data_IF_945084053281
#
_entry.id   IF_945084053281
#
_cell.length_a   1.000
_cell.length_b   1.000
_cell.length_c   1.000
_cell.angle_alpha   90.00
_cell.angle_beta   90.00
_cell.angle_gamma   90.00
#
_symmetry.space_group_name_H-M   'P 1'
#
loop_
_entity.id
_entity.type
_entity.pdbx_description
1 polymer ?
#
# COMPACT_ATOMS: atom_id res chain seq x y z
N UNK A 1 3.66 12.24 -13.71
CA UNK A 1 3.84 10.56 -14.58
C UNK A 1 3.18 9.99 -13.74
N UNK A 2 1.78 9.49 -14.30
CA UNK A 2 0.68 9.60 -13.99
C UNK A 2 -0.13 8.14 -13.32
N UNK A 3 -0.68 8.66 -12.36
CA UNK A 3 -1.75 7.77 -11.51
C UNK A 3 -1.98 6.28 -12.35
N UNK A 4 -2.27 6.51 -13.60
CA UNK A 4 -2.03 5.15 -14.59
C UNK A 4 -1.48 3.98 -14.33
N UNK A 5 -0.13 4.15 -14.16
CA UNK A 5 0.83 2.68 -14.13
C UNK A 5 0.14 2.64 -12.66
N UNK A 6 0.27 3.47 -11.69
CA UNK A 6 0.34 2.69 -10.06
C UNK A 6 -1.16 2.18 -9.86
N UNK A 7 -2.09 2.93 -10.61
CA UNK A 7 -3.83 2.06 -10.81
C UNK A 7 -3.68 0.53 -11.49
N UNK A 8 -2.56 0.75 -12.90
CA UNK A 8 -2.39 -0.80 -13.32
C UNK A 8 -1.72 -2.19 -12.35
N UNK A 9 -1.18 -1.44 -11.51
CA UNK A 9 -0.47 -2.34 -10.78
C UNK A 9 -1.40 -2.61 -9.47
N UNK A 10 -2.12 -1.69 -8.78
CA UNK A 10 -3.26 -2.02 -7.96
C UNK A 10 -4.57 -2.64 -8.48
N UNK A 11 -4.77 -2.87 -9.72
CA UNK A 11 -5.70 -3.94 -10.48
C UNK A 11 -5.39 -5.28 -10.50
N UNK A 12 -3.81 -5.27 -11.27
CA UNK A 12 -3.23 -6.48 -11.26
C UNK A 12 -3.08 -6.98 -9.90
N UNK A 13 -2.77 -6.68 -9.06
CA UNK A 13 -2.24 -7.00 -7.80
C UNK A 13 -4.10 -7.37 -6.62
N UNK A 14 -4.85 -7.08 -6.92
CA UNK A 14 -5.91 -7.07 -6.51
C UNK A 14 -6.56 -8.55 -7.17
N UNK A 15 -6.86 -8.36 -8.43
CA UNK A 15 -7.20 -9.78 -9.47
C UNK A 15 -6.55 -10.70 -8.95
N UNK A 16 -5.30 -10.31 -9.21
CA UNK A 16 -4.08 -12.12 -8.40
C UNK A 16 -4.67 -12.49 -7.36
N UNK A 17 -4.65 -11.63 -6.04
CA UNK A 17 -5.46 -12.15 -4.81
C UNK A 17 -6.41 -12.69 -5.01
N UNK A 18 -7.77 -11.76 -5.85
CA UNK A 18 -9.24 -12.13 -5.88
C UNK A 18 -9.13 -14.00 -6.38
N UNK A 19 -7.98 -13.71 -7.64
CA UNK A 19 -8.11 -15.23 -8.22
C UNK A 19 -7.28 -16.38 -7.28
N UNK A 20 -6.62 -16.11 -6.64
CA UNK A 20 -5.37 -16.68 -5.96
C UNK A 20 -5.53 -16.40 -4.27
N UNK A 21 -6.72 -17.01 -3.65
CA UNK A 21 -6.64 -16.16 -2.19
C UNK A 21 -6.11 -17.09 -1.74
N UNK A 22 -5.23 -17.96 -1.98
CA UNK A 22 -4.01 -19.08 -1.04
C UNK A 22 -2.77 -18.32 -1.12
N UNK A 23 -2.62 -17.61 -2.24
CA UNK A 23 -1.35 -17.56 -2.84
C UNK A 23 -0.58 -16.40 -1.55
N UNK A 24 0.52 -16.02 -1.45
CA UNK A 24 1.35 -15.36 -0.04
C UNK A 24 1.11 -13.73 -1.15
N UNK A 25 0.82 -12.79 0.05
CA UNK A 25 0.62 -11.74 -0.53
C UNK A 25 2.02 -10.78 -1.07
N UNK A 26 3.18 -11.62 -0.54
CA UNK A 26 4.50 -11.04 -1.36
C UNK A 26 4.69 -11.52 -2.88
N UNK A 27 4.25 -12.95 -2.69
CA UNK A 27 4.07 -13.29 -4.42
C UNK A 27 3.16 -12.63 -5.09
N UNK A 28 1.84 -12.27 -4.84
CA UNK A 28 0.99 -11.40 -5.72
C UNK A 28 1.65 -9.91 -5.97
N UNK A 29 2.24 -9.41 -4.98
CA UNK A 29 2.64 -8.10 -4.90
C UNK A 29 4.12 -8.22 -6.01
N UNK A 30 4.69 -9.08 -6.10
CA UNK A 30 6.36 -9.64 -6.64
C UNK A 30 5.76 -9.53 -8.33
N UNK A 31 4.90 -10.34 -8.73
CA UNK A 31 4.26 -10.20 -10.30
C UNK A 31 3.40 -9.26 -10.45
N UNK A 32 3.05 -8.29 -9.54
CA UNK A 32 2.34 -7.06 -10.35
C UNK A 32 3.58 -5.69 -10.05
N UNK A 33 4.19 -6.04 -9.50
CA UNK A 33 5.08 -5.28 -9.74
C UNK A 33 6.39 -5.86 -10.90
N UNK A 34 6.45 -6.92 -10.97
CA UNK A 34 7.33 -7.66 -12.24
C UNK A 34 7.46 -6.57 -13.17
N UNK A 35 8.97 -6.48 -13.63
CA UNK A 35 9.53 -5.42 -14.71
C UNK A 35 9.46 -3.66 -14.61
N UNK A 36 8.79 -3.31 -13.38
CA UNK A 36 8.83 -1.86 -13.12
C UNK A 36 9.81 -1.56 -12.03
N UNK A 37 10.66 -2.42 -11.99
CA UNK A 37 11.80 -1.64 -11.21
C UNK A 37 12.70 -0.59 -11.92
N UNK A 38 12.92 0.72 -11.91
CA UNK A 38 13.42 1.88 -11.52
C UNK A 38 12.20 2.69 -11.94
N UNK A 39 10.84 2.42 -12.06
CA UNK A 39 9.59 3.55 -12.30
C UNK A 39 9.54 3.81 -11.29
N UNK A 40 8.75 5.24 -11.28
CA UNK A 40 8.21 5.96 -10.47
C UNK A 40 6.28 5.98 -10.28
N UNK A 41 6.26 5.64 -9.01
CA UNK A 41 4.84 5.05 -9.12
C UNK A 41 3.96 5.95 -8.10
N UNK A 42 3.00 6.82 -8.50
CA UNK A 42 2.22 7.68 -8.20
C UNK A 42 1.05 6.90 -7.04
N UNK A 43 0.93 6.87 -5.81
CA UNK A 43 -0.37 5.72 -5.40
C UNK A 43 -0.95 7.14 -4.59
N UNK A 44 -0.88 8.16 -5.17
CA UNK A 44 -1.79 9.55 -4.54
C UNK A 44 -1.56 9.66 -2.89
N UNK A 45 -1.70 11.05 -2.77
CA UNK A 45 -1.49 11.86 -1.96
C UNK A 45 -2.74 10.87 -0.38
N UNK A 46 -1.98 11.08 0.88
CA UNK A 46 -2.58 10.38 2.20
C UNK A 46 -3.89 11.37 2.02
N UNK A 47 -3.83 12.70 2.04
CA UNK A 47 -5.18 13.96 2.77
C UNK A 47 -5.91 13.44 1.28
N UNK A 48 -5.48 12.95 0.62
CA UNK A 48 -7.17 13.48 -0.79
C UNK A 48 -8.53 12.61 -0.08
N UNK A 49 -9.15 13.64 -0.57
CA UNK A 49 -10.42 13.07 -0.52
C UNK A 49 -10.94 12.30 -0.76
N UNK A 50 -10.41 11.21 -1.77
CA UNK A 50 -10.81 10.08 -2.17
C UNK A 50 -9.87 9.20 -1.93
N UNK A 51 -8.93 9.17 -0.97
CA UNK A 51 -7.94 7.96 -0.24
C UNK A 51 -6.80 7.92 -1.41
N UNK A 52 -5.47 7.72 -0.60
CA UNK A 52 -4.67 7.03 -1.68
C UNK A 52 -4.96 5.75 -1.74
N UNK A 53 -4.42 5.24 -3.38
CA UNK A 53 -5.44 3.90 -3.91
C UNK A 53 -3.87 2.67 -2.59
N UNK A 54 -3.41 3.21 -2.26
CA UNK A 54 -2.71 2.46 -1.30
C UNK A 54 -2.95 2.44 0.12
N UNK A 55 -3.87 3.49 0.10
CA UNK A 55 -4.36 3.40 1.76
C UNK A 55 -4.44 2.03 2.65
N UNK A 56 -4.29 2.17 3.94
CA UNK A 56 -4.30 0.65 4.33
C UNK A 56 -5.17 0.14 4.51
N UNK A 57 -6.72 0.79 4.14
CA UNK A 57 -7.84 0.26 4.12
C UNK A 57 -8.56 -0.14 2.85
N UNK A 58 -7.72 0.55 1.96
CA UNK A 58 -7.80 -0.26 0.55
C UNK A 58 -7.59 -2.01 0.12
N UNK A 59 -7.76 -2.64 -0.82
CA UNK A 59 -7.54 -3.88 -0.90
C UNK A 59 -6.30 -4.20 -1.04
N UNK A 60 -5.64 -3.13 -1.84
CA UNK A 60 -3.88 -3.37 -1.78
C UNK A 60 -3.41 -2.97 -0.54
N UNK A 61 -3.09 -2.18 -0.13
CA UNK A 61 -2.96 -1.49 1.00
C UNK A 61 -2.94 -2.47 2.13
N UNK A 62 -4.34 -3.31 2.41
CA UNK A 62 -4.41 -4.87 2.70
C UNK A 62 -3.22 -6.25 2.11
N UNK A 63 -3.09 -6.18 0.85
CA UNK A 63 -1.90 -6.80 0.36
C UNK A 63 -0.37 -6.46 1.12
N UNK A 64 -0.08 -5.27 0.67
CA UNK A 64 1.08 -4.47 1.49
C UNK A 64 1.29 -4.87 2.61
N UNK A 65 0.35 -4.45 3.57
CA UNK A 65 0.02 -4.67 5.15
C UNK A 65 0.61 -6.20 5.29
N UNK A 66 -0.04 -7.13 4.50
CA UNK A 66 0.35 -8.72 5.04
C UNK A 66 1.75 -8.99 4.26
N UNK A 67 2.59 -8.73 3.56
CA UNK A 67 3.66 -8.95 2.72
C UNK A 67 4.67 -7.90 3.62
N UNK A 68 4.61 -6.86 4.02
CA UNK A 68 5.47 -5.81 4.63
C UNK A 68 5.52 -5.28 5.89
N UNK A 69 4.44 -5.77 6.75
CA UNK A 69 4.17 -5.14 8.28
C UNK A 69 4.37 -6.57 8.93
N UNK A 70 5.56 -6.66 9.80
CA UNK A 70 5.44 -7.90 10.94
C UNK A 70 5.08 -7.35 12.11
N UNK A 71 4.80 -5.54 12.26
CA UNK A 71 4.36 -5.15 13.95
C UNK A 71 2.96 -5.19 14.14
N UNK A 72 2.14 -5.07 12.79
CA UNK A 72 0.80 -5.05 12.86
C UNK A 72 -0.05 -5.85 11.70
N UNK A 73 -1.07 -6.57 11.71
CA UNK A 73 -1.66 -7.54 10.94
C UNK A 73 -3.05 -6.67 10.25
N UNK A 74 -3.20 -6.96 9.16
CA UNK A 74 -4.00 -6.32 8.00
C UNK A 74 -5.22 -5.73 8.77
N UNK A 75 -5.43 -6.74 9.57
CA UNK A 75 -6.88 -6.49 10.07
C UNK A 75 -6.85 -5.22 11.16
N UNK A 76 -5.70 -5.02 11.79
CA UNK A 76 -5.23 -4.06 13.02
C UNK A 76 -5.00 -2.82 12.12
N UNK A 77 -4.47 -2.88 11.09
CA UNK A 77 -4.35 -1.82 10.41
C UNK A 77 -6.27 -0.98 9.82
N UNK A 78 -6.78 -2.08 9.17
CA UNK A 78 -8.10 -1.58 8.90
C UNK A 78 -8.46 -0.92 10.02
N UNK A 79 -8.40 -1.72 11.38
CA UNK A 79 -9.50 -1.17 12.34
C UNK A 79 -8.79 0.57 12.86
N UNK A 80 -7.06 0.10 13.16
CA UNK A 80 -6.64 1.70 13.70
C UNK A 80 -6.62 2.76 12.44
N UNK A 81 -6.71 2.81 11.74
CA UNK A 81 -6.99 3.97 10.46
C UNK A 81 -8.47 4.13 9.76
N UNK A 82 -9.65 3.06 10.26
CA UNK A 82 -10.65 3.71 10.28
C UNK A 82 -11.52 4.74 10.71
N UNK A 83 -12.73 5.35 10.25
CA UNK A 83 -13.26 6.31 10.56
C UNK A 83 -13.29 6.09 11.82
N UNK A 84 -13.81 5.00 12.99
CA UNK A 84 -14.12 5.17 14.43
C UNK A 84 -12.66 5.15 15.27
N UNK A 85 -11.64 4.90 14.55
CA UNK A 85 -9.96 4.98 15.30
C UNK A 85 -10.14 6.15 15.74
N UNK A 86 -9.49 6.14 17.18
CA UNK A 86 -9.01 6.86 18.03
C UNK A 86 -8.71 8.45 16.88
N UNK A 87 -8.39 9.43 17.13
CA UNK A 87 -7.82 10.54 15.88
C UNK A 87 -6.38 10.72 16.18
N UNK A 88 -5.79 10.39 17.33
CA UNK A 88 -4.01 10.55 17.22
C UNK A 88 -3.77 9.05 16.76
N UNK A 89 -4.44 8.24 17.41
CA UNK A 89 -3.76 6.79 16.80
C UNK A 89 -3.98 6.88 15.39
N UNK A 90 -5.20 7.14 14.75
CA UNK A 90 -5.17 7.01 13.36
C UNK A 90 -4.03 8.08 12.60
N UNK A 91 -3.87 8.94 13.21
CA UNK A 91 -2.85 10.05 12.52
C UNK A 91 -0.88 9.05 13.07
N UNK A 92 -1.38 8.61 14.02
CA UNK A 92 0.29 7.87 14.22
C UNK A 92 0.35 6.14 12.90
N UNK A 93 -0.41 5.77 12.97
CA UNK A 93 -0.49 4.76 11.84
C UNK A 93 -0.63 5.55 10.95
N UNK A 94 -1.57 6.51 10.29
CA UNK A 94 -1.15 6.79 8.76
C UNK A 94 0.88 7.09 8.53
N UNK A 95 1.08 8.15 9.86
CA UNK A 95 2.37 8.44 10.05
C UNK A 95 3.28 7.13 9.57
N UNK A 96 3.22 5.98 10.08
CA UNK A 96 3.81 4.28 10.19
C UNK A 96 3.40 4.42 8.66
N UNK A 97 2.56 3.94 8.20
CA UNK A 97 2.03 3.54 7.39
C UNK A 97 3.09 4.02 5.86
N UNK A 98 2.82 5.35 5.87
CA UNK A 98 3.97 6.14 4.82
C UNK A 98 5.77 6.54 5.08
N UNK A 99 5.80 6.35 6.46
CA UNK A 99 7.05 6.44 6.83
C UNK A 99 7.84 4.78 6.86
N UNK A 100 7.26 3.64 6.78
CA UNK A 100 7.76 2.20 7.17
C UNK A 100 7.45 1.54 6.34
N UNK A 101 5.98 1.30 6.34
CA UNK A 101 5.57 0.00 5.36
C UNK A 101 5.96 0.29 3.70
N UNK A 102 5.10 1.65 3.46
CA UNK A 102 5.15 1.57 1.74
C UNK A 102 6.48 1.98 1.09
N UNK A 103 7.60 2.19 2.30
CA UNK A 103 9.03 2.28 1.64
C UNK A 103 9.41 0.84 1.78
N UNK A 104 9.09 -0.02 2.75
CA UNK A 104 9.80 -1.54 2.74
C UNK A 104 9.19 -1.76 1.26
N UNK A 105 8.00 -2.02 0.83
CA UNK A 105 7.27 -2.42 -0.31
C UNK A 105 8.11 -1.77 -1.57
N UNK A 106 8.26 -0.47 -2.04
CA UNK A 106 9.33 0.37 -2.40
C UNK A 106 10.43 -0.26 -3.11
N UNK A 107 11.62 -0.21 -1.48
CA UNK A 107 12.63 -0.66 -1.88
C UNK A 107 12.96 -2.41 -2.40
N UNK A 108 11.63 -3.27 -1.74
CA UNK A 108 11.84 -4.66 -2.37
C UNK A 108 11.60 -4.82 -3.44
N UNK A 109 10.83 -3.72 -4.23
CA UNK A 109 10.26 -4.19 -5.57
C UNK A 109 11.30 -3.05 -6.40
N UNK A 110 11.97 -2.32 -6.04
CA UNK A 110 13.32 -1.33 -6.55
C UNK A 110 11.95 -0.24 -7.54
N UNK A 111 10.92 -0.03 -7.06
CA UNK A 111 10.40 1.29 -7.44
C UNK A 111 10.50 2.53 -6.44
N UNK A 112 10.27 3.65 -7.03
CA UNK A 112 9.88 4.62 -6.47
C UNK A 112 8.47 5.21 -5.92
N UNK A 113 8.12 5.35 -4.83
CA UNK A 113 6.88 5.91 -4.46
C UNK A 113 6.40 7.03 -4.56
N UNK A 114 5.76 8.07 -4.72
CA UNK A 114 5.92 9.56 -5.00
C UNK A 114 4.48 10.20 -4.13
N UNK A 115 3.96 11.03 -3.42
CA UNK A 115 2.62 11.63 -3.16
C UNK A 115 2.58 10.98 -1.73
N UNK A 116 4.07 10.73 -0.84
CA UNK A 116 4.26 10.35 0.36
C UNK A 116 4.56 11.58 1.16
N UNK A 117 3.58 12.18 2.41
CA UNK A 117 4.10 13.50 2.72
C UNK A 117 5.34 13.53 3.53
N UNK A 118 6.32 14.69 2.98
CA UNK A 118 7.98 14.92 2.97
C UNK A 118 7.80 14.67 4.98
N UNK A 119 9.30 14.67 4.64
CA UNK A 119 9.59 14.91 6.67
C UNK A 119 8.95 16.29 7.24
#
# INVERSE_FOLDING_TARGET
MSNADARAVVSTAVSLSASHPHAPAADVLALALQGRSGQVLDFGEPAAEHGSIASPRSPFGQLVAAAFDQAMTPAEWQLFTGPDAHPHLRVACLMAWHGDVLPKMALAHGVTITGLPGP
#
